data_IF_134062996840
#
_entry.id   IF_134062996840
#
_cell.length_a   1.000
_cell.length_b   1.000
_cell.length_c   1.000
_cell.angle_alpha   90.00
_cell.angle_beta   90.00
_cell.angle_gamma   90.00
#
_symmetry.space_group_name_H-M   'P 1'
#
loop_
_entity.id
_entity.type
_entity.pdbx_description
1 polymer ?
#
# COMPACT_ATOMS: atom_id res chain seq x y z
N UNK A 1 18.94 15.43 -4.03
CA UNK A 1 19.41 13.91 -4.87
C UNK A 1 21.01 13.77 -4.55
N UNK A 2 20.95 12.46 -4.55
CA UNK A 2 22.35 12.30 -4.13
C UNK A 2 23.79 12.66 -4.16
N UNK A 3 23.98 13.70 -5.63
CA UNK A 3 25.10 14.30 -5.72
C UNK A 3 25.68 13.39 -6.54
N UNK A 4 27.48 13.40 -6.48
CA UNK A 4 28.44 12.51 -7.47
C UNK A 4 28.78 11.31 -6.67
N UNK A 5 27.95 10.75 -5.76
CA UNK A 5 28.12 9.99 -4.91
C UNK A 5 27.98 8.40 -5.80
N UNK A 6 28.97 7.66 -6.10
CA UNK A 6 28.34 6.31 -6.36
C UNK A 6 28.68 5.38 -5.59
N UNK A 7 27.50 4.13 -5.22
CA UNK A 7 27.56 3.61 -4.31
C UNK A 7 27.25 2.16 -5.14
N UNK A 8 27.46 1.17 -4.85
CA UNK A 8 27.47 -0.19 -4.65
C UNK A 8 26.59 -1.25 -4.14
N UNK A 9 25.00 -1.21 -4.32
CA UNK A 9 24.26 -2.13 -3.46
C UNK A 9 23.49 -3.10 -3.97
N UNK A 10 23.61 -4.23 -3.28
CA UNK A 10 22.62 -5.48 -3.82
C UNK A 10 21.36 -4.36 -3.15
N UNK A 11 20.21 -4.53 -4.36
CA UNK A 11 19.26 -4.25 -4.15
C UNK A 11 17.78 -5.36 -4.07
N UNK A 12 16.95 -5.34 -3.37
CA UNK A 12 15.30 -6.39 -3.56
C UNK A 12 14.75 -5.28 -4.81
N UNK A 13 14.07 -6.06 -6.00
CA UNK A 13 13.41 -5.52 -6.81
C UNK A 13 12.06 -5.48 -6.05
N UNK A 14 10.80 -4.63 -5.67
CA UNK A 14 10.14 -4.75 -5.10
C UNK A 14 9.15 -3.15 -6.29
N UNK A 15 8.46 -4.14 -6.31
CA UNK A 15 6.88 -2.92 -6.77
C UNK A 15 6.47 -2.40 -6.03
N UNK A 16 7.06 -0.68 -5.88
CA UNK A 16 6.82 0.35 -4.58
C UNK A 16 6.05 1.01 -4.42
N UNK A 17 5.33 1.26 -6.36
CA UNK A 17 4.53 2.33 -6.10
C UNK A 17 4.71 3.76 -6.23
N UNK A 18 5.37 4.24 -6.82
CA UNK A 18 6.06 5.52 -7.28
C UNK A 18 6.79 6.33 -6.17
N UNK A 19 7.58 4.58 -5.40
CA UNK A 19 8.82 4.87 -5.00
C UNK A 19 10.17 4.69 -6.08
N UNK A 20 10.67 5.10 -6.35
CA UNK A 20 12.36 4.65 -7.29
C UNK A 20 12.81 3.33 -5.77
N UNK A 21 13.44 4.04 -5.06
CA UNK A 21 14.85 3.39 -4.33
C UNK A 21 14.30 3.43 -2.45
N UNK A 22 14.65 2.29 -1.65
CA UNK A 22 14.81 2.44 -0.91
C UNK A 22 16.19 2.19 -0.14
N UNK A 23 16.36 3.22 1.08
CA UNK A 23 18.31 2.71 1.34
C UNK A 23 18.26 2.47 2.88
N UNK A 24 17.80 1.18 2.91
CA UNK A 24 17.41 0.56 4.44
C UNK A 24 19.04 0.46 5.26
N UNK A 25 18.94 -0.31 6.42
CA UNK A 25 20.10 -0.36 7.58
C UNK A 25 21.50 -1.04 6.83
N UNK A 26 21.11 -1.96 5.48
CA UNK A 26 22.30 -2.32 5.31
C UNK A 26 23.22 -1.10 4.81
N UNK A 27 22.70 -0.70 3.65
CA UNK A 27 23.22 0.67 3.35
C UNK A 27 24.03 1.72 4.12
N UNK A 28 22.70 1.89 5.39
CA UNK A 28 23.63 3.00 6.06
C UNK A 28 24.48 2.62 6.80
N UNK A 29 24.73 1.29 7.32
CA UNK A 29 25.61 1.09 7.80
C UNK A 29 27.20 0.99 7.05
N UNK A 30 27.01 0.89 5.78
CA UNK A 30 28.58 1.56 5.22
C UNK A 30 28.97 2.55 5.59
N UNK A 31 28.50 4.15 5.74
CA UNK A 31 28.75 4.94 6.16
C UNK A 31 29.35 5.52 7.54
N UNK A 32 29.72 4.41 8.24
CA UNK A 32 30.05 5.20 9.76
C UNK A 32 29.33 6.23 10.35
N UNK A 33 30.13 6.78 10.56
CA UNK A 33 29.70 7.95 11.55
C UNK A 33 28.29 8.87 10.72
N UNK A 34 27.57 8.99 11.15
CA UNK A 34 25.92 9.89 10.56
C UNK A 34 25.93 10.96 11.24
N UNK A 35 25.72 11.95 11.45
CA UNK A 35 25.28 13.50 11.88
C UNK A 35 23.83 13.63 11.46
N UNK A 36 22.71 13.76 11.57
CA UNK A 36 21.30 14.32 11.46
C UNK A 36 20.93 15.18 12.01
N UNK A 37 20.51 15.90 11.56
CA UNK A 37 19.27 16.92 11.67
C UNK A 37 17.63 16.65 11.40
N UNK A 38 17.34 16.64 12.66
CA UNK A 38 15.88 15.86 12.28
C UNK A 38 14.85 17.06 12.02
N UNK A 39 15.06 18.67 12.61
CA UNK A 39 14.54 19.54 12.27
C UNK A 39 14.71 20.08 10.97
N UNK A 40 16.14 20.12 10.21
CA UNK A 40 16.36 20.15 8.81
C UNK A 40 16.09 19.53 7.96
N UNK A 41 15.58 18.06 8.24
CA UNK A 41 15.85 16.80 7.29
C UNK A 41 17.60 16.66 6.83
N UNK A 42 18.42 16.96 7.69
CA UNK A 42 19.86 16.72 6.51
C UNK A 42 20.38 15.65 7.26
N UNK A 43 20.84 15.00 6.11
CA UNK A 43 22.47 13.63 6.94
C UNK A 43 23.41 14.15 6.31
N UNK A 44 24.41 13.92 7.24
CA UNK A 44 25.84 14.37 6.94
C UNK A 44 26.43 13.32 7.16
N UNK A 45 27.48 13.00 6.22
CA UNK A 45 28.67 12.04 6.98
C UNK A 45 29.92 12.23 5.38
N UNK A 46 30.85 11.18 5.95
CA UNK A 46 31.95 10.95 5.24
C UNK A 46 32.20 10.33 3.97
N UNK A 47 32.66 10.24 3.02
CA UNK A 47 32.27 9.68 2.13
C UNK A 47 33.65 9.77 1.00
N UNK A 48 34.65 8.38 0.84
CA UNK A 48 35.89 9.37 0.21
C UNK A 48 36.67 9.94 0.55
N UNK A 49 36.75 10.66 2.35
CA UNK A 49 36.95 12.29 2.38
C UNK A 49 36.62 12.88 2.12
N UNK A 50 35.65 13.03 1.87
CA UNK A 50 34.57 14.32 1.53
C UNK A 50 33.27 14.33 2.02
N UNK A 51 32.88 15.17 2.59
CA UNK A 51 31.71 15.47 3.73
C UNK A 51 30.77 15.48 2.31
N UNK A 52 29.55 14.29 2.83
CA UNK A 52 28.00 14.31 2.05
C UNK A 52 27.28 15.03 2.55
N UNK A 53 26.22 15.60 2.26
CA UNK A 53 25.16 16.03 3.11
C UNK A 53 23.95 16.05 2.23
N UNK A 54 23.06 15.52 2.54
CA UNK A 54 21.52 14.79 2.12
C UNK A 54 20.40 16.10 2.59
N UNK A 55 19.99 16.23 1.70
CA UNK A 55 18.54 17.61 2.39
C UNK A 55 17.33 16.70 1.71
N UNK A 56 16.34 16.76 3.05
CA UNK A 56 15.49 16.50 2.79
C UNK A 56 14.59 17.08 1.76
N UNK A 57 13.83 17.37 1.18
CA UNK A 57 13.30 18.38 -0.43
C UNK A 57 12.42 19.14 0.54
N UNK A 58 12.27 20.45 0.27
CA UNK A 58 11.14 21.04 1.00
C UNK A 58 10.29 21.42 0.03
N UNK A 59 10.29 21.21 -1.01
CA UNK A 59 9.10 21.65 -2.61
C UNK A 59 8.55 20.71 -2.65
N UNK A 60 6.70 20.49 -2.53
CA UNK A 60 5.97 20.39 -3.38
C UNK A 60 5.23 18.54 -2.92
N UNK A 61 6.24 18.18 -2.07
CA UNK A 61 5.13 16.90 -1.73
C UNK A 61 4.84 17.33 -0.27
N UNK A 62 3.72 18.02 -0.31
CA UNK A 62 2.79 18.14 0.92
C UNK A 62 1.85 16.64 1.53
N UNK A 63 2.43 15.54 0.95
CA UNK A 63 1.94 14.16 1.54
C UNK A 63 3.55 13.31 2.10
N UNK A 64 3.66 13.66 3.31
CA UNK A 64 4.80 12.41 4.41
C UNK A 64 3.90 11.36 4.24
N UNK A 65 4.46 10.31 3.17
CA UNK A 65 3.58 9.36 4.07
C UNK A 65 4.52 8.01 3.98
N UNK A 66 4.13 7.01 4.65
CA UNK A 66 4.59 6.69 5.72
C UNK A 66 4.64 5.25 4.20
N UNK A 67 5.97 4.44 4.58
CA UNK A 67 6.17 3.25 3.78
C UNK A 67 4.69 2.66 3.49
N UNK A 68 4.68 2.32 4.77
CA UNK A 68 2.99 1.31 4.21
C UNK A 68 1.92 1.98 3.78
N UNK A 69 1.89 3.15 3.56
CA UNK A 69 0.70 3.49 2.36
C UNK A 69 1.17 3.20 1.08
N UNK A 70 2.07 3.16 0.67
CA UNK A 70 2.37 2.74 -0.65
C UNK A 70 3.06 1.38 -0.72
N UNK A 71 2.58 0.20 0.16
CA UNK A 71 3.02 -0.99 0.39
C UNK A 71 0.92 -1.69 0.66
N UNK A 72 0.58 -0.76 0.57
CA UNK A 72 -0.94 -1.25 1.10
C UNK A 72 -1.71 -1.36 -0.13
N UNK A 73 -1.40 -0.56 -1.12
CA UNK A 73 -2.18 -1.12 -2.66
C UNK A 73 -1.78 -2.13 -2.98
N UNK A 74 -0.97 -3.40 -2.50
CA UNK A 74 -0.52 -4.63 -3.23
C UNK A 74 -1.78 -5.48 -1.81
N UNK A 75 -2.77 -4.93 -1.28
CA UNK A 75 -3.21 -6.12 -0.62
C UNK A 75 -4.67 -6.02 -0.95
N UNK A 76 -5.22 -4.90 -1.77
CA UNK A 76 -6.59 -5.33 -2.16
C UNK A 76 -7.68 -4.77 -0.89
N UNK A 77 -7.13 -4.25 0.00
CA UNK A 77 -7.21 -4.08 0.88
C UNK A 77 -7.72 -2.26 0.91
N UNK A 78 -9.03 -2.17 0.45
CA UNK A 78 -9.70 -0.38 0.54
C UNK A 78 -8.79 0.40 1.38
N UNK A 79 -7.75 1.17 0.90
CA UNK A 79 -7.46 2.05 1.65
C UNK A 79 -7.52 3.61 0.75
N UNK A 80 -9.03 3.67 1.58
CA UNK A 80 -9.81 4.71 1.66
C UNK A 80 -8.81 6.04 1.40
N UNK A 81 -8.58 6.68 0.38
CA UNK A 81 -9.05 8.04 0.24
C UNK A 81 -7.44 8.84 0.15
N UNK A 82 -6.09 8.32 -0.41
CA UNK A 82 -4.96 8.84 -0.42
C UNK A 82 -4.37 9.17 -1.62
N UNK A 83 -4.97 8.05 -2.88
CA UNK A 83 -4.66 8.23 -3.86
C UNK A 83 -5.55 9.52 -4.53
N UNK A 84 -6.95 8.80 -4.15
CA UNK A 84 -7.94 9.84 -4.32
C UNK A 84 -7.52 11.74 -3.91
N UNK A 85 -7.39 11.94 -3.09
CA UNK A 85 -6.94 13.14 -2.64
C UNK A 85 -5.25 14.00 -3.44
N UNK A 86 -4.78 12.73 -3.76
CA UNK A 86 -3.39 13.44 -4.88
C UNK A 86 -3.99 14.09 -6.38
N UNK A 87 -5.08 13.69 -6.69
CA UNK A 87 -5.94 13.98 -7.98
C UNK A 87 -7.02 14.86 -7.77
N UNK A 88 -7.14 15.55 -6.39
CA UNK A 88 -8.53 16.14 -6.10
C UNK A 88 -7.37 17.94 -5.49
N UNK A 89 -6.14 18.31 -6.43
CA UNK A 89 -5.59 19.47 -6.88
C UNK A 89 -6.31 19.47 -8.06
N UNK A 90 -7.21 20.00 -8.06
CA UNK A 90 -7.49 21.28 -9.77
C UNK A 90 -6.95 20.51 -10.80
N UNK A 91 -7.84 19.69 -11.11
CA UNK A 91 -7.63 19.10 -12.46
C UNK A 91 -8.93 19.20 -13.42
N UNK A 92 -9.96 20.10 -13.76
CA UNK A 92 -10.58 20.33 -14.96
C UNK A 92 -9.29 20.36 -15.71
N UNK A 93 -9.66 18.68 -16.21
CA UNK A 93 -8.47 18.19 -17.33
C UNK A 93 -9.97 17.08 -17.96
N UNK A 94 -9.65 17.13 -19.42
CA UNK A 94 -10.85 16.46 -19.95
C UNK A 94 -9.82 14.77 -19.81
N UNK A 95 -9.89 13.91 -18.87
CA UNK A 95 -9.30 13.10 -18.78
C UNK A 95 -9.71 11.96 -19.93
N UNK A 96 -8.76 11.61 -21.11
CA UNK A 96 -8.66 11.07 -22.23
C UNK A 96 -8.21 9.57 -21.27
N UNK A 97 -9.21 8.82 -21.03
CA UNK A 97 -8.99 7.49 -20.58
C UNK A 97 -7.99 6.81 -21.33
N UNK A 98 -7.08 5.71 -21.22
CA UNK A 98 -6.09 5.48 -21.65
C UNK A 98 -6.75 4.27 -22.46
N UNK A 99 -6.67 4.27 -23.74
CA UNK A 99 -7.23 3.51 -24.89
C UNK A 99 -6.99 2.09 -24.64
N UNK A 100 -6.43 1.27 -24.23
CA UNK A 100 -6.55 0.41 -23.39
C UNK A 100 -7.40 -0.24 -22.28
N UNK A 101 -7.45 1.18 -21.45
CA UNK A 101 -8.43 0.73 -20.49
C UNK A 101 -9.88 0.80 -20.58
N UNK A 102 -9.73 1.64 -21.87
CA UNK A 102 -11.29 1.83 -21.84
C UNK A 102 -11.92 0.73 -23.42
N UNK A 103 -10.85 0.19 -23.70
CA UNK A 103 -11.17 -1.55 -24.09
C UNK A 103 -11.40 -2.92 -23.08
N UNK A 104 -10.70 -2.51 -22.00
CA UNK A 104 -10.71 -3.58 -20.44
C UNK A 104 -12.18 -3.39 -20.14
N UNK A 105 -12.63 -2.07 -19.84
CA UNK A 105 -14.45 -1.74 -19.19
C UNK A 105 -15.26 -1.92 -20.39
N UNK A 106 -14.90 -2.01 -21.80
CA UNK A 106 -15.85 -1.99 -22.99
C UNK A 106 -16.36 -3.51 -22.82
N UNK A 107 -15.33 -4.21 -22.90
CA UNK A 107 -15.09 -5.93 -22.09
C UNK A 107 -15.65 -6.66 -21.43
N UNK A 108 -15.55 -6.02 -19.90
CA UNK A 108 -15.71 -6.41 -18.35
C UNK A 108 -17.28 -6.02 -18.10
N UNK A 109 -18.41 -5.13 -18.50
CA UNK A 109 -19.28 -4.33 -18.12
C UNK A 109 -19.89 -4.82 -17.28
N UNK A 110 -19.79 -6.45 -16.80
CA UNK A 110 -20.48 -7.23 -15.76
C UNK A 110 -19.73 -7.17 -14.66
N UNK A 111 -18.43 -7.25 -14.66
CA UNK A 111 -17.90 -6.92 -13.46
C UNK A 111 -17.61 -5.95 -12.76
N UNK A 112 -17.78 -4.35 -13.30
CA UNK A 112 -17.63 -3.42 -12.97
C UNK A 112 -19.00 -2.77 -12.44
N UNK A 113 -20.09 -3.41 -12.87
CA UNK A 113 -21.73 -2.98 -12.95
C UNK A 113 -21.46 -3.30 -10.92
N UNK A 114 -22.02 -2.07 -10.21
CA UNK A 114 -22.67 -2.46 -9.29
C UNK A 114 -24.42 -2.58 -8.97
N UNK A 115 -24.16 -4.80 -8.83
CA UNK A 115 -24.36 -5.24 -8.64
C UNK A 115 -24.36 -6.18 -7.25
N UNK A 116 -25.31 -5.47 -5.95
CA UNK A 116 -25.36 -6.46 -4.89
C UNK A 116 -26.18 -7.59 -4.75
N UNK A 117 -25.37 -8.84 -5.60
CA UNK A 117 -26.12 -9.94 -5.95
C UNK A 117 -25.22 -10.94 -4.60
N UNK A 118 -25.81 -12.33 -5.41
CA UNK A 118 -25.71 -12.98 -4.55
C UNK A 118 -24.09 -13.86 -5.67
N UNK A 119 -22.71 -14.74 -5.18
CA UNK A 119 -22.25 -15.04 -6.01
C UNK A 119 -22.95 -16.06 -6.67
N UNK A 120 -21.94 -16.38 -8.14
CA UNK A 120 -22.84 -16.82 -8.89
C UNK A 120 -22.36 -18.75 -8.11
N UNK A 121 -23.00 -19.62 -8.60
CA UNK A 121 -22.97 -20.99 -8.31
C UNK A 121 -21.84 -21.38 -9.16
N UNK A 122 -20.44 -21.87 -8.11
CA UNK A 122 -19.50 -22.54 -9.01
C UNK A 122 -19.70 -24.27 -8.91
N UNK A 123 -19.14 -24.81 -10.05
CA UNK A 123 -18.95 -25.70 -10.19
C UNK A 123 -18.28 -27.23 -9.20
N UNK A 124 -17.22 -26.45 -8.69
CA UNK A 124 -16.41 -26.77 -7.40
C UNK A 124 -17.53 -26.74 -6.07
N UNK A 125 -17.98 -27.43 -5.45
CA UNK A 125 -18.77 -27.91 -3.88
C UNK A 125 -17.12 -27.90 -2.81
N UNK A 126 -16.67 -27.31 -2.70
CA UNK A 126 -15.85 -27.28 -0.86
C UNK A 126 -16.37 -28.02 0.26
N UNK A 127 -16.62 -29.19 0.51
CA UNK A 127 -16.73 -29.88 1.53
C UNK A 127 -15.73 -30.11 2.91
N UNK A 128 -16.61 -29.70 4.22
CA UNK A 128 -15.58 -29.54 5.40
C UNK A 128 -15.62 -31.50 5.67
N UNK A 129 -14.34 -32.34 5.42
CA UNK A 129 -14.79 -33.48 5.75
C UNK A 129 -14.38 -33.47 7.50
N UNK A 130 -15.16 -34.09 7.80
CA UNK A 130 -15.50 -34.43 9.90
C UNK A 130 -14.21 -35.49 9.59
N UNK A 131 -13.65 -35.99 10.87
CA UNK A 131 -13.08 -36.91 11.25
C UNK A 131 -13.99 -38.16 11.65
N UNK A 132 -14.21 -39.34 11.04
CA UNK A 132 -14.93 -40.31 11.49
C UNK A 132 -15.08 -40.14 13.61
N UNK A 133 -15.87 -40.46 13.69
CA UNK A 133 -16.53 -40.87 15.37
C UNK A 133 -17.06 -39.04 15.83
N UNK A 134 -16.85 -38.20 14.83
CA UNK A 134 -17.17 -36.67 15.72
C UNK A 134 -18.79 -36.23 15.55
N UNK A 135 -18.98 -36.22 17.18
CA UNK A 135 -20.73 -36.21 17.00
C UNK A 135 -20.96 -34.01 17.06
N UNK A 136 -22.12 -33.72 16.61
CA UNK A 136 -22.51 -32.52 16.19
C UNK A 136 -22.04 -31.79 17.44
N UNK A 137 -21.24 -30.32 17.56
CA UNK A 137 -21.01 -29.37 18.42
C UNK A 137 -22.43 -28.55 18.73
N UNK A 138 -22.46 -28.58 19.87
CA UNK A 138 -23.44 -27.59 20.27
C UNK A 138 -23.23 -26.44 21.38
N UNK A 139 -23.22 -25.55 20.92
CA UNK A 139 -22.33 -24.45 22.20
C UNK A 139 -23.69 -23.33 22.13
N UNK A 140 -23.60 -22.76 23.85
CA UNK A 140 -24.62 -21.74 23.89
C UNK A 140 -23.78 -20.42 23.18
N UNK A 141 -25.13 -19.77 22.43
CA UNK A 141 -24.34 -18.59 22.00
C UNK A 141 -24.21 -17.47 22.95
N UNK A 142 -22.74 -16.45 22.92
CA UNK A 142 -22.59 -15.53 23.58
C UNK A 142 -23.66 -14.59 23.86
N UNK A 143 -23.92 -13.94 24.95
CA UNK A 143 -24.86 -12.63 25.31
C UNK A 143 -23.72 -11.45 24.28
N UNK A 144 -24.47 -10.78 23.72
CA UNK A 144 -23.78 -9.53 23.03
C UNK A 144 -24.66 -8.05 23.54
N UNK A 145 -23.76 -7.52 24.39
CA UNK A 145 -23.90 -6.17 24.71
C UNK A 145 -25.02 -5.60 23.45
N UNK A 146 -26.31 -4.88 23.86
CA UNK A 146 -27.17 -4.43 22.68
C UNK A 146 -26.71 -3.48 22.00
N UNK A 147 -25.53 -2.77 22.29
CA UNK A 147 -24.91 -1.38 20.59
C UNK A 147 -24.66 -2.73 19.82
N UNK A 148 -24.17 -3.78 20.07
CA UNK A 148 -22.94 -5.04 19.17
C UNK A 148 -24.29 -5.88 18.38
N UNK A 149 -25.28 -5.71 19.25
CA UNK A 149 -26.41 -6.47 18.54
C UNK A 149 -27.50 -5.97 17.58
N UNK A 150 -27.74 -4.59 17.83
CA UNK A 150 -28.35 -3.33 16.79
C UNK A 150 -27.33 -3.70 15.23
N UNK A 151 -25.77 -3.55 15.11
CA UNK A 151 -24.93 -3.49 13.93
C UNK A 151 -24.74 -4.25 14.01
N UNK A 152 -25.21 -6.18 14.39
CA UNK A 152 -25.18 -7.37 13.61
C UNK A 152 -26.35 -6.84 12.83
N UNK A 153 -27.54 -6.58 13.32
CA UNK A 153 -29.11 -6.93 12.59
C UNK A 153 -29.36 -5.63 11.84
N UNK A 154 -28.31 -4.80 11.48
CA UNK A 154 -28.45 -3.36 11.03
C UNK A 154 -27.87 -3.60 9.33
#
# INVERSE_FOLDING_TARGET
MLGEMKVVVDALVLDLGGLDVILGVSWLSTLGKVMMDWKALTMQFCYKGKQVVLQGGEEQYKQQSYLNSFLTDRQGGVSDGWWLNSHIVEAKKEETIDAGLQEVLAKFPEVFNDSIRLPPMRSQSHQIKLQPDHGAVSVRPYRYPHHQKEEIER
#
